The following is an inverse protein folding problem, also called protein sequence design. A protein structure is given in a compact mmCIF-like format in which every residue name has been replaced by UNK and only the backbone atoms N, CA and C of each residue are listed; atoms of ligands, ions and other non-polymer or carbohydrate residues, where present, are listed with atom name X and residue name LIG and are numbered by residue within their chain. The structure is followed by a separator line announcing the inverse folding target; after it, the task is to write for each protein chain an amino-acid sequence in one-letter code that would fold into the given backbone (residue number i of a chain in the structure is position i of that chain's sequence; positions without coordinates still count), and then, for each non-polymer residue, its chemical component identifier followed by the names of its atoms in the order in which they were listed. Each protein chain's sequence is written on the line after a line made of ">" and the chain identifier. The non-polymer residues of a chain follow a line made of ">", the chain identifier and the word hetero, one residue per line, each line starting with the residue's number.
data_IF_107486702335
#
_entry.id   IF_107486702335
#
_cell.length_a   1.000
_cell.length_b   1.000
_cell.length_c   1.000
_cell.angle_alpha   90.00
_cell.angle_beta   90.00
_cell.angle_gamma   90.00
#
_symmetry.space_group_name_H-M   'P 1'
#
loop_
_entity.id
_entity.type
_entity.pdbx_description
1 polymer ?
#
# COMPACT_ATOMS: atom_id res chain seq x y z
N UNK A 1 4.09 35.11 -17.66
CA UNK A 1 5.62 33.92 -18.29
C UNK A 1 4.88 33.04 -17.25
N UNK A 2 4.16 32.74 -17.39
CA UNK A 2 3.57 31.25 -16.51
C UNK A 2 4.44 30.24 -16.84
N UNK A 3 5.37 29.73 -16.10
CA UNK A 3 6.27 28.22 -15.87
C UNK A 3 5.40 27.26 -15.55
N UNK A 4 4.90 26.69 -16.65
CA UNK A 4 4.37 24.65 -16.82
C UNK A 4 5.28 24.32 -15.85
N UNK A 5 4.91 24.04 -14.67
CA UNK A 5 5.53 22.93 -14.07
C UNK A 5 5.34 21.52 -14.38
N UNK A 6 6.05 21.02 -15.22
CA UNK A 6 6.08 19.29 -15.35
C UNK A 6 6.00 18.92 -14.29
N UNK A 7 5.02 18.42 -14.10
CA UNK A 7 4.96 16.93 -12.70
C UNK A 7 5.29 15.61 -13.45
N UNK A 8 6.04 15.60 -13.42
CA UNK A 8 7.07 14.21 -13.55
C UNK A 8 5.95 13.06 -13.20
N UNK A 9 5.24 12.56 -13.58
CA UNK A 9 4.35 11.62 -12.67
C UNK A 9 5.02 10.63 -11.50
N UNK A 10 4.85 10.70 -10.53
CA UNK A 10 5.32 10.05 -9.40
C UNK A 10 4.72 8.27 -9.78
N UNK A 11 6.25 7.64 -9.27
CA UNK A 11 5.71 6.20 -9.58
C UNK A 11 4.76 5.53 -9.34
N UNK A 12 4.01 4.53 -9.88
CA UNK A 12 2.42 4.46 -9.76
C UNK A 12 2.81 2.48 -9.37
N UNK A 13 2.11 2.24 -8.68
CA UNK A 13 2.35 0.91 -7.98
C UNK A 13 0.97 -0.27 -8.35
N UNK A 14 1.32 -1.55 -8.66
CA UNK A 14 -0.38 -1.81 -8.22
C UNK A 14 -0.38 -2.37 -7.49
N UNK A 15 -1.77 -2.42 -6.73
CA UNK A 15 -1.94 -3.19 -5.25
C UNK A 15 -2.14 -4.30 -5.30
N UNK A 16 -1.49 -4.91 -6.15
CA UNK A 16 -0.88 -6.43 -6.38
C UNK A 16 0.73 -6.73 -5.46
N UNK A 17 0.93 -5.32 -5.88
CA UNK A 17 2.25 -5.55 -5.58
C UNK A 17 2.38 -5.09 -3.61
N UNK A 18 1.24 -4.51 -2.97
CA UNK A 18 1.27 -5.09 -1.86
C UNK A 18 0.74 -6.13 -1.24
N UNK A 19 -0.17 -6.99 -1.98
CA UNK A 19 -0.04 -8.35 -1.56
C UNK A 19 1.11 -8.89 -1.78
N UNK A 20 1.70 -9.16 -2.73
CA UNK A 20 3.03 -9.49 -2.45
C UNK A 20 4.10 -9.25 -1.71
N UNK A 21 4.05 -8.03 -0.89
CA UNK A 21 4.83 -7.53 0.26
C UNK A 21 4.09 -8.04 1.64
N UNK A 22 3.37 -8.27 1.26
CA UNK A 22 2.62 -9.22 3.00
C UNK A 22 2.88 -10.88 2.81
N UNK A 23 2.14 -11.18 1.63
CA UNK A 23 2.15 -12.81 1.25
C UNK A 23 3.22 -13.99 2.13
N UNK A 24 4.75 -13.17 1.95
CA UNK A 24 5.59 -14.19 3.01
C UNK A 24 4.89 -14.25 4.35
N UNK A 25 4.31 -13.59 4.49
CA UNK A 25 4.35 -13.66 6.21
C UNK A 25 2.81 -13.80 6.33
N UNK A 26 1.69 -13.74 5.71
CA UNK A 26 0.10 -14.00 5.77
C UNK A 26 -0.08 -15.05 4.46
N UNK A 27 0.56 -15.46 3.52
CA UNK A 27 -0.03 -16.35 2.72
C UNK A 27 -0.47 -15.39 1.88
N UNK A 28 -1.00 -15.66 0.73
CA UNK A 28 -1.35 -15.00 -0.39
C UNK A 28 -2.86 -14.71 -0.10
N UNK A 29 -3.74 -15.40 -0.02
CA UNK A 29 -5.34 -15.27 0.07
C UNK A 29 -5.28 -14.20 1.29
N UNK A 30 -4.60 -14.22 2.92
CA UNK A 30 -5.17 -13.58 3.79
C UNK A 30 -4.01 -11.67 3.69
N UNK A 31 -3.24 -12.07 2.71
CA UNK A 31 -2.44 -10.67 2.25
C UNK A 31 -3.99 -10.20 0.94
N UNK A 32 -4.46 -10.94 0.25
CA UNK A 32 -5.40 -10.27 -0.82
C UNK A 32 -6.86 -9.75 0.28
N UNK A 33 -6.80 -10.53 1.24
CA UNK A 33 -8.50 -10.11 2.06
C UNK A 33 -7.91 -8.65 2.74
N UNK A 34 -6.74 -8.78 3.70
CA UNK A 34 -5.79 -7.46 3.86
C UNK A 34 -5.88 -6.30 3.13
N UNK A 35 -5.48 -6.33 2.31
CA UNK A 35 -5.43 -5.45 1.51
C UNK A 35 -6.71 -5.01 0.54
N UNK A 36 -7.76 -6.11 0.25
CA UNK A 36 -8.94 -5.65 0.03
C UNK A 36 -9.64 -4.64 0.54
N UNK A 37 -9.94 -4.63 2.12
CA UNK A 37 -10.13 -4.67 3.17
C UNK A 37 -10.26 -3.20 3.49
N UNK A 38 -8.76 -2.93 3.45
CA UNK A 38 -7.66 -1.66 3.63
C UNK A 38 -8.37 -0.67 2.64
N UNK A 39 -8.53 -1.29 1.31
CA UNK A 39 -9.52 -0.25 -0.08
C UNK A 39 -10.06 0.17 0.67
N UNK A 40 -11.29 -1.25 1.05
CA UNK A 40 -12.80 -0.74 0.78
C UNK A 40 -12.77 0.24 2.36
N UNK A 41 -12.19 0.14 3.25
CA UNK A 41 -12.04 1.45 4.54
C UNK A 41 -11.82 2.31 3.90
N UNK A 42 -10.89 2.75 3.24
CA UNK A 42 -10.25 4.14 2.43
C UNK A 42 -11.00 4.83 1.43
N UNK A 43 -12.12 3.47 0.80
CA UNK A 43 -12.51 4.09 -0.82
C UNK A 43 -11.69 4.18 -2.08
N UNK A 44 -10.72 3.66 -1.88
CA UNK A 44 -9.45 3.26 -2.92
C UNK A 44 -10.07 2.19 -3.77
N UNK A 45 -10.32 2.74 -4.90
CA UNK A 45 -10.70 1.34 -6.33
C UNK A 45 -9.97 1.62 -7.23
N UNK A 46 -8.63 2.73 -7.18
CA UNK A 46 -7.37 2.27 -8.63
C UNK A 46 -6.84 1.58 -8.29
N UNK A 47 -6.79 0.79 -9.07
CA UNK A 47 -5.76 -0.34 -9.53
C UNK A 47 -4.24 0.09 -9.18
N UNK A 48 -4.11 1.53 -9.40
CA UNK A 48 -2.78 1.91 -9.36
C UNK A 48 -2.49 3.45 -8.38
N UNK A 49 -1.85 3.07 -7.26
CA UNK A 49 -1.45 3.35 -6.14
C UNK A 49 -0.45 4.41 -6.11
N UNK A 50 -0.51 5.47 -6.14
CA UNK A 50 0.88 6.53 -5.68
C UNK A 50 1.64 6.14 -4.03
N UNK A 51 2.76 6.26 -3.61
CA UNK A 51 3.31 6.04 -2.62
C UNK A 51 2.57 6.24 -1.60
N UNK A 52 1.63 7.47 -1.46
CA UNK A 52 1.15 8.13 0.07
C UNK A 52 -0.23 7.14 -0.25
N UNK A 53 -0.56 6.89 -1.20
CA UNK A 53 -1.82 6.03 -1.52
C UNK A 53 -1.85 4.57 -0.90
N UNK A 54 -0.40 3.88 -0.96
CA UNK A 54 -0.04 2.71 -0.14
C UNK A 54 0.22 2.56 1.12
N UNK A 55 1.19 3.96 1.53
CA UNK A 55 1.12 4.41 2.71
C UNK A 55 -0.02 4.15 4.04
N UNK A 56 -0.81 4.80 3.20
CA UNK A 56 -2.44 4.93 3.75
C UNK A 56 -3.05 3.71 4.33
N UNK A 57 -3.01 2.53 2.81
CA UNK A 57 -3.34 1.19 3.00
C UNK A 57 -2.67 0.53 3.71
N UNK A 58 -1.30 0.36 3.93
CA UNK A 58 -0.50 -0.14 5.48
C UNK A 58 -0.93 0.21 6.61
N UNK A 59 -1.38 1.45 6.43
CA UNK A 59 -1.61 2.32 8.00
C UNK A 59 -2.64 1.13 8.26
N UNK A 60 -3.71 1.14 7.43
CA UNK A 60 -5.18 0.45 7.59
C UNK A 60 -4.93 -0.86 7.72
N UNK A 61 -4.24 -1.70 7.10
CA UNK A 61 -3.44 -3.00 7.49
C UNK A 61 -2.93 -3.06 8.92
N UNK A 62 -2.37 -2.27 9.60
CA UNK A 62 -1.64 -2.00 10.61
C UNK A 62 -2.70 -1.71 11.83
N UNK A 63 -3.69 -1.32 11.59
CA UNK A 63 -4.12 -1.23 12.53
C UNK A 63 -5.04 -2.85 12.93
N UNK A 64 -5.02 -3.19 12.11
CA UNK A 64 -5.65 -4.89 12.24
C UNK A 64 -4.86 -5.38 13.61
N UNK A 65 -5.35 -6.41 14.27
CA UNK A 65 -4.77 -7.15 15.66
C UNK A 65 -3.71 -8.22 14.63
N UNK A 66 -3.35 -8.43 16.13
CA UNK A 66 -2.67 -9.64 15.48
C UNK A 66 -1.40 -9.86 14.44
N UNK A 67 -1.33 -11.19 13.84
CA UNK A 67 0.38 -11.25 12.99
C UNK A 67 -0.46 -9.86 11.22
N UNK A 68 -1.65 -9.96 11.26
CA UNK A 68 -1.84 -9.06 9.96
C UNK A 68 -1.49 -7.67 10.30
N UNK A 69 -1.92 -6.62 11.57
CA UNK A 69 -1.16 -5.98 11.71
C UNK A 69 0.47 -5.70 12.03
N UNK A 70 0.89 -6.34 12.63
CA UNK A 70 2.42 -6.46 12.84
C UNK A 70 3.18 -6.72 11.53
N UNK A 71 2.57 -7.43 10.53
CA UNK A 71 2.79 -7.94 8.68
C UNK A 71 3.00 -6.08 8.44
N UNK A 72 1.89 -5.14 8.19
CA UNK A 72 1.67 -4.06 7.95
C UNK A 72 2.46 -3.40 8.31
N UNK A 73 2.64 -3.13 9.09
CA UNK A 73 3.86 -2.09 9.77
C UNK A 73 5.01 -2.38 9.07
N UNK A 74 5.34 -3.68 8.84
CA UNK A 74 6.90 -3.84 8.58
C UNK A 74 6.87 -3.52 7.17
N UNK A 75 5.82 -4.02 6.87
CA UNK A 75 5.80 -3.80 4.97
C UNK A 75 5.59 -1.95 4.76
N UNK A 76 5.02 -0.89 5.75
CA UNK A 76 5.03 0.22 5.81
C UNK A 76 6.72 0.77 5.69
N UNK A 77 6.97 0.17 6.80
CA UNK A 77 8.66 0.42 6.71
C UNK A 77 9.52 0.07 5.58
N UNK A 78 9.22 -1.03 4.90
CA UNK A 78 9.50 -1.25 3.92
C UNK A 78 9.65 -0.08 2.66
N UNK A 79 7.92 0.35 2.05
CA UNK A 79 7.37 1.36 1.19
C UNK A 79 8.47 2.61 1.95
N UNK A 80 8.58 3.03 3.09
CA UNK A 80 9.05 4.30 3.00
C UNK A 80 10.94 4.35 2.95
N UNK A 81 11.66 3.17 2.86
CA UNK A 81 12.79 3.28 2.89
C UNK A 81 12.99 2.30 1.55
N UNK A 82 12.14 2.01 0.45
CA UNK A 82 12.35 1.45 -0.33
C UNK A 82 12.15 1.72 -1.91
N UNK A 83 10.85 2.59 -1.70
CA UNK A 83 10.20 3.30 -2.36
C UNK A 83 10.34 4.64 -2.33
N UNK A 84 11.29 5.81 -3.54
CA UNK A 84 11.69 6.70 -3.50
C UNK A 84 10.80 7.71 -4.69
#
# INVERSE_FOLDING_TARGET
>A
MSASHSFAARPRIDASTLVELLAPALGKQAAQEAVDHARMVIGETRPDLSRDQALHLLEVVAEQPGLVGITGRFAKSRVLLQWK
#
